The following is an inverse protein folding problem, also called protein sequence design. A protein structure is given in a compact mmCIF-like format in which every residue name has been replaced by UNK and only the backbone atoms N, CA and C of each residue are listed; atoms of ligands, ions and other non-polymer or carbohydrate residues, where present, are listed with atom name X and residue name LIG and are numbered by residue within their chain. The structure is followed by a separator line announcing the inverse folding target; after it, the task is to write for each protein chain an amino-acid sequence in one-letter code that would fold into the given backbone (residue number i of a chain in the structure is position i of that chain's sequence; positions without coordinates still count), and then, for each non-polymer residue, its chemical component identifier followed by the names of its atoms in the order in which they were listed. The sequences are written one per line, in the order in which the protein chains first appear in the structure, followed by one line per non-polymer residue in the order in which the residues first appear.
data_IF_169938749227
#
_entry.id   IF_169938749227
#
_cell.length_a   1.000
_cell.length_b   1.000
_cell.length_c   1.000
_cell.angle_alpha   90.00
_cell.angle_beta   90.00
_cell.angle_gamma   90.00
#
_symmetry.space_group_name_H-M   'P 1'
#
loop_
_entity.id
_entity.type
_entity.pdbx_description
1 polymer ?
#
# COMPACT_ATOMS: atom_id res chain seq x y z
N UNK A 1 4.27 -12.96 -18.27
CA UNK A 1 3.07 -13.16 -18.17
C UNK A 1 2.94 -14.07 -16.39
N UNK A 2 3.10 -13.66 -15.43
CA UNK A 2 3.11 -14.17 -14.43
C UNK A 2 1.40 -13.92 -13.67
N UNK A 3 0.63 -14.88 -13.64
CA UNK A 3 -0.78 -14.75 -13.10
C UNK A 3 -0.52 -14.24 -11.10
N UNK A 4 -0.24 -13.07 -10.97
CA UNK A 4 -0.32 -13.48 -9.46
C UNK A 4 -1.42 -13.44 -8.89
N UNK A 5 -1.50 -14.82 -8.33
CA UNK A 5 -2.21 -15.54 -7.65
C UNK A 5 -2.36 -15.03 -6.19
N UNK A 6 -3.45 -13.87 -6.35
CA UNK A 6 -4.65 -13.34 -4.99
C UNK A 6 -5.19 -14.47 -4.15
N UNK A 7 -4.13 -14.68 -3.74
CA UNK A 7 -4.52 -16.56 -2.87
C UNK A 7 -5.25 -16.16 -1.87
N UNK A 8 -6.66 -16.67 -2.39
CA UNK A 8 -7.92 -17.23 -1.11
C UNK A 8 -7.39 -16.86 0.70
N UNK A 9 -7.89 -15.63 0.82
CA UNK A 9 -7.69 -15.52 2.69
C UNK A 9 -8.29 -16.35 3.38
N UNK A 10 -7.71 -17.04 4.19
CA UNK A 10 -9.07 -17.64 4.89
C UNK A 10 -9.37 -17.02 6.26
N UNK A 11 -10.57 -17.51 6.43
CA UNK A 11 -11.77 -16.82 7.40
C UNK A 11 -11.12 -16.23 8.69
N UNK A 12 -9.80 -17.18 9.35
CA UNK A 12 -8.72 -16.77 10.26
C UNK A 12 -8.11 -15.28 10.62
N UNK A 13 -7.94 -15.35 8.98
CA UNK A 13 -6.96 -14.28 9.08
C UNK A 13 -7.54 -12.80 8.93
N UNK A 14 -9.06 -12.54 8.77
CA UNK A 14 -9.76 -11.52 9.30
C UNK A 14 -10.05 -11.25 10.29
N UNK A 15 -10.27 -12.32 11.06
CA UNK A 15 -10.66 -12.29 12.76
C UNK A 15 -9.44 -11.57 13.48
N UNK A 16 -7.89 -12.01 12.65
CA UNK A 16 -6.41 -11.79 13.34
C UNK A 16 -6.16 -10.16 12.88
N UNK A 17 -6.94 -9.62 11.78
CA UNK A 17 -6.73 -7.97 11.52
C UNK A 17 -7.39 -7.01 12.12
N UNK A 18 -8.80 -7.76 13.27
CA UNK A 18 -9.53 -6.72 13.68
C UNK A 18 -8.63 -6.21 15.23
N UNK A 19 -7.47 -6.83 15.63
CA UNK A 19 -6.90 -6.83 16.39
C UNK A 19 -5.76 -5.70 16.34
N UNK A 20 -5.13 -5.05 15.13
CA UNK A 20 -4.25 -3.66 14.83
C UNK A 20 -5.41 -3.37 14.56
N UNK A 21 -5.22 -1.64 15.38
CA UNK A 21 -5.36 -0.31 15.70
C UNK A 21 -5.33 0.25 14.63
N UNK A 22 -4.62 0.10 13.48
CA UNK A 22 -4.17 0.86 12.40
C UNK A 22 -4.04 0.47 11.30
N UNK A 23 -4.78 0.72 10.05
CA UNK A 23 -4.96 0.22 8.87
C UNK A 23 -3.84 -0.56 8.22
N UNK A 24 -2.94 0.61 8.42
CA UNK A 24 -1.12 0.46 7.56
C UNK A 24 -0.67 -0.83 7.88
N UNK A 25 -0.87 -1.63 9.21
CA UNK A 25 -0.62 -2.54 10.11
C UNK A 25 -1.16 -3.76 9.19
N UNK A 26 -2.43 -3.66 9.22
CA UNK A 26 -3.82 -4.84 8.63
C UNK A 26 -2.85 -4.86 7.24
N UNK A 27 -2.50 -3.48 6.24
CA UNK A 27 -2.31 -3.65 5.11
C UNK A 27 -0.96 -4.74 4.75
N UNK A 28 -0.14 -4.42 6.02
CA UNK A 28 1.15 -5.26 5.25
C UNK A 28 1.22 -6.30 6.23
N UNK A 29 0.51 -7.08 7.36
CA UNK A 29 0.16 -8.43 6.94
C UNK A 29 -0.56 -9.02 6.55
N UNK A 30 -1.28 -8.34 5.53
CA UNK A 30 -1.89 -9.41 4.35
C UNK A 30 -1.22 -9.05 3.05
N UNK A 31 -0.74 -8.05 2.55
CA UNK A 31 0.07 -8.32 1.37
C UNK A 31 1.77 -8.39 1.36
N UNK A 32 1.91 -8.31 2.49
CA UNK A 32 3.64 -7.64 2.63
C UNK A 32 3.86 -6.11 2.96
N UNK A 33 5.49 -5.85 3.04
CA UNK A 33 5.70 -4.50 3.02
C UNK A 33 6.57 -4.51 1.38
N UNK A 34 5.89 -4.31 0.34
CA UNK A 34 6.59 -4.35 -0.98
C UNK A 34 5.76 -3.40 -1.62
N UNK A 35 5.81 -3.05 -2.40
CA UNK A 35 5.49 -2.27 -3.54
C UNK A 35 4.73 -2.99 -4.70
N UNK A 36 3.26 -2.69 -4.69
CA UNK A 36 2.22 -3.18 -5.49
C UNK A 36 2.54 -3.29 -6.97
N UNK A 37 3.12 -2.26 -7.41
CA UNK A 37 3.48 -1.52 -8.91
C UNK A 37 4.87 -2.67 -9.62
N UNK A 38 6.00 -2.06 -8.93
CA UNK A 38 7.07 -2.65 -9.36
C UNK A 38 7.91 -3.26 -8.67
N UNK A 39 7.08 -4.06 -7.25
CA UNK A 39 7.67 -5.20 -6.20
C UNK A 39 8.79 -4.76 -5.65
N UNK A 40 9.30 -3.77 -5.80
CA UNK A 40 10.44 -3.09 -4.82
C UNK A 40 10.13 -3.34 -3.01
N UNK A 41 11.31 -3.70 -2.77
CA UNK A 41 10.82 -4.25 -1.35
C UNK A 41 12.35 -3.81 -0.77
N UNK A 42 13.14 -3.25 -1.18
CA UNK A 42 14.63 -2.74 -0.60
C UNK A 42 14.68 -2.56 1.17
N UNK A 43 15.16 -2.67 1.86
CA UNK A 43 15.58 -2.50 3.28
C UNK A 43 16.21 -1.59 3.71
N UNK A 44 15.92 -0.19 3.86
CA UNK A 44 16.78 0.95 4.26
C UNK A 44 17.90 0.17 5.55
N UNK A 45 18.95 0.69 5.26
CA UNK A 45 20.14 -0.42 6.38
C UNK A 45 20.84 0.42 7.45
N UNK A 46 20.01 1.84 7.22
CA UNK A 46 20.00 2.63 8.95
C UNK A 46 18.71 2.37 9.62
N UNK A 47 17.77 2.27 8.92
CA UNK A 47 16.66 2.01 10.20
C UNK A 47 16.21 1.07 9.74
N UNK A 48 16.49 -0.24 8.97
CA UNK A 48 16.07 -1.37 8.96
C UNK A 48 14.61 -1.87 8.69
N UNK A 49 13.96 -0.64 7.62
CA UNK A 49 12.60 -0.63 7.32
C UNK A 49 12.45 -0.53 5.83
N UNK A 50 11.68 -1.22 4.82
CA UNK A 50 11.29 -0.60 3.92
C UNK A 50 10.80 0.15 3.52
N UNK A 51 10.89 1.53 2.82
CA UNK A 51 10.38 2.58 2.78
C UNK A 51 8.95 2.34 1.61
N UNK A 52 8.33 1.75 2.02
CA UNK A 52 6.51 2.34 1.39
C UNK A 52 5.61 2.78 1.77
N UNK A 53 4.79 3.34 0.43
CA UNK A 53 3.77 4.50 1.01
C UNK A 53 2.76 3.43 0.87
N UNK A 54 1.40 4.32 1.24
CA UNK A 54 -0.16 3.57 1.19
C UNK A 54 -0.60 4.81 0.26
N UNK A 55 -1.13 4.80 -0.94
CA UNK A 55 -2.09 5.53 -1.12
C UNK A 55 -3.51 5.01 -1.50
N UNK A 56 -4.22 5.94 -2.07
CA UNK A 56 -5.93 5.55 -1.99
C UNK A 56 -6.27 5.94 -3.85
N UNK A 57 -6.29 4.86 -3.65
CA UNK A 57 -6.60 4.29 -6.00
C UNK A 57 -7.97 5.45 -5.78
N UNK A 58 -8.34 6.03 -5.35
CA UNK A 58 -9.73 6.59 -5.64
C UNK A 58 -9.63 8.53 -5.33
N UNK A 59 -8.47 8.50 -4.34
CA UNK A 59 -7.60 9.78 -4.04
C UNK A 59 -8.36 10.47 -2.57
N UNK A 60 -9.51 9.31 -2.70
CA UNK A 60 -10.58 9.75 -1.33
C UNK A 60 -9.73 9.27 0.26
N UNK A 61 -9.33 10.40 0.71
CA UNK A 61 -7.97 10.41 2.58
C UNK A 61 -9.22 9.14 3.03
N UNK A 62 -10.35 9.33 3.22
CA UNK A 62 -11.79 9.00 3.89
C UNK A 62 -12.45 7.63 3.75
N UNK A 63 -11.80 6.93 2.09
CA UNK A 63 -12.68 6.28 2.19
C UNK A 63 -11.30 4.65 2.11
N UNK A 64 -11.17 4.25 3.41
CA UNK A 64 -10.46 2.99 3.88
C UNK A 64 -10.55 1.65 3.48
N UNK A 65 -11.22 1.20 2.56
CA UNK A 65 -11.39 0.25 2.46
C UNK A 65 -9.96 -0.81 1.96
N UNK A 66 -9.77 -1.78 2.58
CA UNK A 66 -8.73 -2.82 1.94
C UNK A 66 -8.28 -2.52 0.69
N UNK A 67 -9.18 -2.62 -0.41
CA UNK A 67 -9.49 -2.54 -1.89
C UNK A 67 -9.26 -1.06 -2.55
N UNK A 68 -9.24 -0.19 -1.65
CA UNK A 68 -8.81 1.02 -2.26
C UNK A 68 -7.66 1.72 -1.60
N UNK A 69 -7.50 0.37 -1.02
CA UNK A 69 -5.43 1.20 -0.56
C UNK A 69 -4.51 0.89 -1.35
N UNK A 70 -3.62 1.23 -2.02
CA UNK A 70 -2.38 0.42 -2.86
C UNK A 70 -1.11 0.90 -1.94
N UNK A 71 0.03 -0.25 -1.59
CA UNK A 71 1.30 -0.11 -1.35
C UNK A 71 2.34 0.52 -1.85
N UNK A 72 2.73 1.69 -2.24
CA UNK A 72 4.05 1.85 -3.50
C UNK A 72 5.30 2.34 -2.56
N UNK A 73 6.08 1.99 -3.02
CA UNK A 73 7.69 2.78 -3.11
C UNK A 73 7.44 4.01 -3.57
N UNK A 74 8.70 4.92 -2.72
CA UNK A 74 8.79 6.38 -3.37
C UNK A 74 8.62 6.93 -4.43
N UNK A 75 9.28 5.97 -5.38
CA UNK A 75 9.19 6.57 -6.51
C UNK A 75 8.09 6.10 -7.50
N UNK A 76 7.28 5.43 -7.18
CA UNK A 76 6.07 4.63 -7.71
C UNK A 76 5.13 5.69 -7.34
N UNK A 77 5.08 5.82 -5.79
CA UNK A 77 4.15 6.79 -5.28
C UNK A 77 4.27 8.17 -6.35
N UNK A 78 5.60 8.99 -6.44
CA UNK A 78 5.70 9.93 -6.82
C UNK A 78 5.22 10.35 -8.22
N UNK A 79 5.12 9.35 -9.05
CA UNK A 79 4.22 9.03 -10.16
C UNK A 79 2.96 9.20 -10.17
N UNK A 80 1.78 9.49 -9.16
CA UNK A 80 0.67 9.25 -8.76
C UNK A 80 0.04 10.62 -9.35
N UNK A 81 -0.89 10.58 -9.73
CA UNK A 81 -1.48 12.18 -10.40
C UNK A 81 -1.57 12.69 -8.98
N UNK A 82 -1.97 12.22 -7.84
CA UNK A 82 -2.39 12.74 -6.38
C UNK A 82 -1.08 12.92 -5.58
N UNK A 83 -0.18 12.93 -6.29
CA UNK A 83 1.13 12.79 -5.40
C UNK A 83 1.47 14.27 -4.97
N UNK A 84 1.70 14.62 -3.76
CA UNK A 84 2.15 16.57 -3.76
C UNK A 84 0.63 17.02 -4.12
N UNK A 85 -0.35 16.85 -3.86
CA UNK A 85 -1.15 17.51 -4.36
C UNK A 85 -1.63 19.57 -3.60
N UNK A 86 -0.63 20.14 -4.92
CA UNK A 86 -0.72 21.41 -4.67
C UNK A 86 -1.06 22.17 -5.76
N UNK A 87 -2.18 22.02 -5.83
CA UNK A 87 -3.44 22.62 -6.41
C UNK A 87 -3.41 23.41 -7.87
N UNK A 88 -2.40 22.47 -8.59
CA UNK A 88 -1.79 23.23 -9.98
C UNK A 88 -2.14 22.13 -11.05
N UNK A 89 -3.46 22.24 -11.92
CA UNK A 89 -4.00 21.67 -13.11
C UNK A 89 -2.47 22.02 -13.87
N UNK A 90 -2.02 20.77 -13.84
CA UNK A 90 -0.89 20.16 -14.69
C UNK A 90 -1.17 20.36 -16.40
N UNK A 91 -1.10 21.25 -17.04
CA UNK A 91 -1.23 21.32 -18.61
C UNK A 91 -1.32 20.28 -19.66
#
# INVERSE_FOLDING_TARGET
MGKTNFGRFRKDDLTQLASFTRIRDRLFKLRGRKCERCEWAEVNPYNGFIPVQIDHIDGDRSNNALDNLIILCPNCHSLTEKFMFYGAKRK
#
